data_IF_535751270784
#
_entry.id   IF_535751270784
#
_cell.length_a   1.000
_cell.length_b   1.000
_cell.length_c   1.000
_cell.angle_alpha   90.00
_cell.angle_beta   90.00
_cell.angle_gamma   90.00
#
_symmetry.space_group_name_H-M   'P 1'
#
loop_
_entity.id
_entity.type
_entity.pdbx_description
1 polymer ?
#
# COMPACT_ATOMS: atom_id res chain seq x y z
N UNK A 1 -3.30 -13.35 -14.14
CA UNK A 1 -4.16 -12.77 -12.95
C UNK A 1 -4.86 -13.11 -13.12
N UNK A 2 -6.11 -13.38 -12.51
CA UNK A 2 -7.54 -13.75 -13.08
C UNK A 2 -8.27 -12.52 -12.75
N UNK A 3 -8.69 -12.18 -13.87
CA UNK A 3 -9.50 -11.11 -13.92
C UNK A 3 -10.88 -10.77 -13.36
N UNK A 4 -11.22 -9.61 -13.07
CA UNK A 4 -12.84 -9.28 -12.19
C UNK A 4 -12.49 -9.96 -11.23
N UNK A 5 -11.60 -10.65 -10.54
CA UNK A 5 -11.64 -11.78 -9.57
C UNK A 5 -10.30 -11.00 -8.34
N UNK A 6 -9.29 -10.45 -9.21
CA UNK A 6 -8.64 -9.74 -8.15
C UNK A 6 -8.05 -8.27 -8.51
N UNK A 7 -8.23 -7.58 -7.81
CA UNK A 7 -7.60 -6.20 -8.31
C UNK A 7 -5.63 -6.23 -7.75
N UNK A 8 -4.91 -5.30 -8.59
CA UNK A 8 -4.07 -4.90 -8.23
C UNK A 8 -4.00 -3.19 -7.64
N UNK A 9 -3.51 -3.22 -6.51
CA UNK A 9 -3.52 -2.06 -5.80
C UNK A 9 -1.87 -1.57 -6.09
N UNK A 10 -0.97 -0.92 -6.68
CA UNK A 10 -0.02 -0.19 -6.20
C UNK A 10 -0.07 0.54 -5.23
N UNK A 11 0.92 0.20 -3.80
CA UNK A 11 0.98 0.97 -2.97
C UNK A 11 1.25 2.55 -3.21
N UNK A 12 2.34 2.62 -4.33
CA UNK A 12 2.49 4.33 -4.71
C UNK A 12 1.47 4.96 -4.63
N UNK A 13 0.06 4.25 -5.29
CA UNK A 13 -0.75 5.23 -5.45
C UNK A 13 -1.54 5.15 -4.46
N UNK A 14 -2.08 4.19 -3.73
CA UNK A 14 -2.29 4.00 -2.05
C UNK A 14 -2.31 5.13 -1.64
N UNK A 15 -0.80 5.62 -1.31
CA UNK A 15 -0.49 6.45 -0.17
C UNK A 15 -0.26 7.69 -0.90
N UNK A 16 -0.10 8.26 -2.32
CA UNK A 16 -0.08 9.50 -2.71
C UNK A 16 -1.66 10.27 -3.11
N UNK A 17 -2.40 9.27 -3.62
CA UNK A 17 -3.85 9.45 -3.69
C UNK A 17 -5.11 8.16 -3.42
N UNK A 18 -5.13 8.58 -1.65
CA UNK A 18 -5.81 7.36 -0.98
C UNK A 18 -7.28 7.56 -1.40
N UNK A 19 -7.93 8.60 -1.70
CA UNK A 19 -9.01 8.25 -2.24
C UNK A 19 -9.64 8.08 -3.46
N UNK A 20 -8.98 8.72 -4.18
CA UNK A 20 -8.54 7.56 -5.94
C UNK A 20 -8.32 6.75 -5.87
N UNK A 21 -8.07 5.71 -5.14
CA UNK A 21 -7.40 4.12 -4.99
C UNK A 21 -8.47 3.54 -4.04
N UNK A 22 -8.54 4.52 -3.00
CA UNK A 22 -10.16 3.70 -1.92
C UNK A 22 -11.53 3.67 -2.77
N UNK A 23 -11.67 5.01 -3.58
CA UNK A 23 -12.74 4.64 -4.42
C UNK A 23 -12.64 3.17 -5.65
N UNK A 24 -11.51 3.11 -6.26
CA UNK A 24 -11.41 2.02 -7.14
C UNK A 24 -11.09 0.95 -6.58
N UNK A 25 -11.05 0.68 -5.47
CA UNK A 25 -10.74 -0.75 -4.49
C UNK A 25 -12.45 -0.76 -4.24
N UNK A 26 -13.25 -0.08 -3.32
CA UNK A 26 -14.56 -0.24 -3.45
C UNK A 26 -15.57 -0.47 -4.66
N UNK A 27 -15.04 0.52 -5.83
CA UNK A 27 -16.11 0.10 -6.78
C UNK A 27 -15.77 -1.44 -7.59
N UNK A 28 -14.69 -1.71 -7.33
CA UNK A 28 -13.98 -3.18 -7.58
C UNK A 28 -14.94 -4.38 -6.72
N UNK A 29 -15.10 -4.41 -5.39
CA UNK A 29 -15.68 -4.90 -4.43
C UNK A 29 -17.44 -4.67 -4.31
N UNK A 30 -17.60 -3.70 -5.31
CA UNK A 30 -19.21 -3.71 -5.52
C UNK A 30 -19.77 -2.70 -3.69
N UNK A 31 -18.93 -1.72 -3.34
CA UNK A 31 -19.16 -1.57 -2.14
C UNK A 31 -19.36 0.04 -2.18
N UNK A 32 -20.33 0.80 -1.72
CA UNK A 32 -20.45 1.97 -1.54
C UNK A 32 -19.52 2.83 -1.19
N UNK A 33 -19.02 4.31 -1.30
CA UNK A 33 -18.52 5.20 -0.73
C UNK A 33 -19.01 5.55 0.72
N UNK A 34 -18.19 5.73 1.87
CA UNK A 34 -18.51 6.42 2.91
C UNK A 34 -17.85 7.45 3.40
N UNK A 35 -18.30 8.69 3.79
CA UNK A 35 -17.11 9.48 5.02
C UNK A 35 -16.50 8.60 5.33
N UNK A 36 -14.95 9.43 6.09
CA UNK A 36 -13.94 8.57 6.59
C UNK A 36 -13.16 7.51 5.99
N UNK A 37 -13.51 6.54 5.07
CA UNK A 37 -13.05 5.78 4.44
C UNK A 37 -11.28 6.21 4.55
N UNK A 38 -10.96 6.80 4.16
CA UNK A 38 -9.35 7.39 4.34
C UNK A 38 -9.08 7.98 5.70
N UNK A 39 -9.72 7.97 6.85
CA UNK A 39 -9.26 8.88 8.13
C UNK A 39 -9.00 7.35 9.12
N UNK A 40 -8.56 6.41 8.50
CA UNK A 40 -8.17 4.99 9.20
C UNK A 40 -7.26 5.52 10.46
N UNK A 41 -6.90 6.32 11.05
CA UNK A 41 -6.13 6.73 12.03
C UNK A 41 -7.41 7.33 13.40
N UNK A 42 -8.35 7.53 12.51
CA UNK A 42 -9.60 7.47 13.71
C UNK A 42 -10.08 6.26 14.08
N UNK A 43 -9.89 5.32 13.59
CA UNK A 43 -10.49 3.84 14.12
C UNK A 43 -9.88 3.70 15.66
N UNK A 44 -11.02 3.11 16.41
CA UNK A 44 -10.16 3.43 18.29
C UNK A 44 -10.20 1.49 18.24
N UNK A 45 -10.38 0.80 17.39
CA UNK A 45 -10.34 -0.74 17.86
C UNK A 45 -9.19 -0.64 18.00
N UNK A 46 -8.56 -1.81 19.29
CA UNK A 46 -7.40 -2.28 19.26
C UNK A 46 -7.02 -3.43 18.14
N UNK A 47 -5.16 -2.93 17.42
CA UNK A 47 -4.82 -3.88 16.19
C UNK A 47 -3.03 -4.30 16.83
N UNK A 48 -3.19 -5.58 17.06
CA UNK A 48 -2.59 -6.73 17.71
C UNK A 48 -1.53 -7.04 16.93
N UNK A 49 -0.94 -6.04 15.70
CA UNK A 49 0.10 -6.75 14.81
C UNK A 49 1.19 -6.02 14.85
N UNK A 50 2.25 -6.50 13.72
CA UNK A 50 3.22 -5.63 13.85
C UNK A 50 3.52 -4.22 13.15
N UNK A 51 2.68 -3.98 12.54
CA UNK A 51 2.28 -2.68 12.17
C UNK A 51 1.36 -1.99 12.53
N UNK A 52 1.06 -2.53 13.85
CA UNK A 52 -0.13 -1.94 15.16
C UNK A 52 0.60 -0.35 14.87
N UNK A 53 1.24 0.30 15.18
CA UNK A 53 2.08 1.77 15.58
C UNK A 53 1.46 2.26 13.45
N UNK A 54 1.95 1.81 12.95
CA UNK A 54 1.88 2.05 11.53
C UNK A 54 0.71 2.72 10.87
N UNK A 55 -0.48 1.57 11.16
CA UNK A 55 -1.72 1.36 10.45
C UNK A 55 -2.53 2.69 11.77
N UNK A 56 -2.05 3.18 12.73
CA UNK A 56 -2.44 4.40 13.46
C UNK A 56 -1.86 5.82 13.05
N UNK A 57 -1.53 5.96 11.96
CA UNK A 57 -0.79 7.23 11.53
C UNK A 57 -1.69 7.08 10.72
N UNK A 58 -1.99 8.70 10.04
CA UNK A 58 -2.79 9.26 8.65
C UNK A 58 -1.85 8.41 7.50
N UNK A 59 -2.93 8.38 6.41
CA UNK A 59 -1.64 8.02 5.09
C UNK A 59 -1.16 8.94 4.58
N UNK A 60 0.35 7.89 4.74
CA UNK A 60 1.33 8.85 3.89
C UNK A 60 2.23 8.07 3.48
N UNK A 61 2.83 8.65 2.12
CA UNK A 61 4.06 7.93 1.25
C UNK A 61 5.37 8.18 2.18
N UNK A 62 5.23 7.82 2.96
CA UNK A 62 6.85 7.99 4.42
C UNK A 62 7.85 6.59 4.19
N UNK A 63 7.03 5.37 3.82
CA UNK A 63 7.87 4.38 3.44
C UNK A 63 7.78 4.51 2.20
N UNK A 64 7.87 5.08 1.21
CA UNK A 64 8.00 5.23 0.02
C UNK A 64 9.58 5.69 -0.50
N UNK A 65 10.05 4.24 -1.37
CA UNK A 65 11.92 4.51 -1.49
C UNK A 65 12.79 4.28 -0.36
N UNK A 66 11.86 3.58 1.00
CA UNK A 66 13.15 3.67 1.98
C UNK A 66 14.47 2.74 2.21
N UNK A 67 13.50 1.46 0.88
CA UNK A 67 14.93 0.66 0.36
C UNK A 67 16.32 1.16 -0.21
N UNK A 68 16.40 2.22 -0.44
CA UNK A 68 16.99 3.33 -1.12
C UNK A 68 18.69 3.67 -0.35
N UNK A 69 17.99 3.75 1.38
CA UNK A 69 18.89 3.54 2.37
C UNK A 69 19.99 2.37 2.41
N UNK A 70 19.45 1.31 1.85
CA UNK A 70 20.71 0.19 2.16
C UNK A 70 20.65 -0.42 0.38
N UNK A 71 20.70 0.80 -0.60
CA UNK A 71 20.82 0.05 -2.12
C UNK A 71 22.36 -0.05 -2.00
N UNK A 72 23.34 0.44 -1.31
CA UNK A 72 24.73 0.37 -1.30
C UNK A 72 24.85 -1.49 -1.11
N UNK A 73 23.90 -1.73 -0.43
CA UNK A 73 24.19 -3.40 0.06
C UNK A 73 23.32 -4.20 -0.68
N UNK A 74 22.16 -3.61 -1.18
CA UNK A 74 22.02 -4.63 -1.90
C UNK A 74 21.83 -5.15 -3.21
N UNK A 75 22.92 -5.20 -3.85
CA UNK A 75 23.37 -4.95 -5.29
C UNK A 75 23.12 -6.74 -6.27
N UNK A 76 23.50 -8.03 -4.74
CA UNK A 76 23.54 -9.02 -5.46
C UNK A 76 22.07 -9.07 -5.52
N UNK A 77 21.42 -8.67 -4.77
CA UNK A 77 19.91 -9.31 -4.55
C UNK A 77 19.07 -8.16 -6.10
N UNK A 78 19.75 -7.07 -6.31
CA UNK A 78 19.05 -6.17 -7.00
C UNK A 78 19.50 -6.81 -8.45
N UNK A 79 20.36 -7.65 -8.97
CA UNK A 79 20.79 -8.24 -9.92
C UNK A 79 19.65 -9.44 -10.11
N UNK A 80 19.76 -10.16 -9.45
CA UNK A 80 18.96 -11.16 -9.34
C UNK A 80 17.32 -11.40 -9.46
N UNK A 81 16.76 -9.97 -8.71
CA UNK A 81 15.75 -9.51 -9.30
C UNK A 81 15.55 -8.95 -10.73
N UNK A 82 16.23 -7.97 -11.15
CA UNK A 82 16.12 -7.55 -12.65
C UNK A 82 16.61 -8.92 -13.36
N UNK A 83 16.93 -9.68 -12.56
CA UNK A 83 17.29 -11.04 -14.14
C UNK A 83 16.05 -11.96 -13.69
N UNK A 84 15.12 -11.91 -12.97
CA UNK A 84 13.79 -12.51 -12.67
C UNK A 84 12.40 -11.68 -13.17
N UNK A 85 12.83 -10.70 -13.58
CA UNK A 85 11.83 -9.94 -14.34
C UNK A 85 11.28 -8.50 -13.73
N UNK A 86 11.80 -8.49 -11.99
CA UNK A 86 10.96 -7.32 -11.49
C UNK A 86 11.42 -6.31 -11.91
N UNK A 87 11.04 -5.23 -11.72
CA UNK A 87 10.96 -3.43 -11.77
C UNK A 87 11.18 -3.04 -10.95
#
# INVERSE_FOLDING_TARGET
>A
MLPGRILDVPYAALVTEPAATARRVLEFCGLPWEEGCTEIERHTAPVTTASGTQVREPIHGGGLGHWRRYAAWLGPLRERLEGAGAE
#
